data_IF_312318877061
#
_entry.id   IF_312318877061
#
_cell.length_a   1.000
_cell.length_b   1.000
_cell.length_c   1.000
_cell.angle_alpha   90.00
_cell.angle_beta   90.00
_cell.angle_gamma   90.00
#
_symmetry.space_group_name_H-M   'P 1'
#
loop_
_entity.id
_entity.type
_entity.pdbx_description
1 polymer ?
#
# COMPACT_ATOMS: atom_id res chain seq x y z
N UNK A 1 -22.54 -24.42 -2.54
CA UNK A 1 -21.62 -24.16 -3.22
C UNK A 1 -20.73 -22.28 -2.63
N UNK A 2 -19.47 -22.39 -2.02
CA UNK A 2 -19.17 -21.20 -1.67
C UNK A 2 -19.08 -20.52 -3.09
N UNK A 3 -18.83 -18.98 -2.90
CA UNK A 3 -18.04 -18.23 -4.02
C UNK A 3 -17.19 -17.64 -3.95
N UNK A 4 -16.38 -17.51 -4.61
CA UNK A 4 -14.91 -17.10 -4.56
C UNK A 4 -14.61 -15.92 -5.54
N UNK A 5 -14.63 -14.80 -5.27
CA UNK A 5 -13.89 -14.01 -6.47
C UNK A 5 -12.32 -13.44 -6.79
N UNK A 6 -11.50 -13.66 -8.10
CA UNK A 6 -10.41 -13.31 -8.29
C UNK A 6 -10.34 -11.89 -8.52
N UNK A 7 -9.41 -10.98 -7.81
CA UNK A 7 -9.75 -9.74 -8.14
C UNK A 7 -8.39 -9.51 -9.00
N UNK A 8 -8.58 -8.74 -9.73
CA UNK A 8 -7.37 -8.70 -10.92
C UNK A 8 -7.32 -7.45 -11.42
N UNK A 9 -6.41 -6.25 -10.75
CA UNK A 9 -6.08 -5.01 -11.79
C UNK A 9 -5.04 -5.18 -12.35
N UNK A 10 -5.85 -4.31 -13.67
CA UNK A 10 -4.87 -4.43 -14.89
C UNK A 10 -4.27 -3.18 -15.40
N UNK A 11 -3.32 -3.00 -15.77
CA UNK A 11 -2.85 -1.59 -16.57
C UNK A 11 -1.99 -2.07 -17.52
N UNK A 12 -2.27 -2.33 -18.82
CA UNK A 12 -0.99 -2.20 -19.76
C UNK A 12 -0.24 -3.45 -19.55
N UNK A 13 -1.40 -4.87 -20.00
CA UNK A 13 -1.48 -5.82 -19.91
C UNK A 13 -1.96 -6.63 -20.75
N UNK A 14 -1.41 -6.61 -22.04
CA UNK A 14 -2.19 -6.76 -23.56
C UNK A 14 -1.70 -7.93 -23.67
N UNK A 15 -0.34 -8.12 -23.32
CA UNK A 15 0.57 -9.28 -23.83
C UNK A 15 0.73 -10.61 -22.65
N UNK A 16 0.02 -10.12 -21.34
CA UNK A 16 0.27 -11.37 -20.66
C UNK A 16 -1.62 -11.74 -20.23
N UNK A 17 -2.31 -11.02 -20.53
CA UNK A 17 -3.67 -11.17 -20.45
C UNK A 17 -4.51 -12.63 -20.96
N UNK A 18 -3.64 -12.94 -22.59
CA UNK A 18 -4.13 -14.18 -23.13
C UNK A 18 -3.81 -15.82 -22.62
N UNK A 19 -2.60 -15.79 -21.45
CA UNK A 19 -2.18 -16.46 -20.78
C UNK A 19 -2.53 -16.28 -19.38
N UNK A 20 -3.03 -15.64 -19.13
CA UNK A 20 -3.63 -15.05 -17.41
C UNK A 20 -5.14 -16.00 -17.37
N UNK A 21 -6.05 -15.73 -19.01
CA UNK A 21 -6.86 -16.22 -19.19
C UNK A 21 -7.31 -18.54 -19.00
N UNK A 22 -6.17 -18.18 -19.70
CA UNK A 22 -5.95 -19.98 -19.79
C UNK A 22 -5.68 -20.39 -18.43
N UNK A 23 -4.32 -19.90 -18.02
CA UNK A 23 -4.36 -20.58 -16.82
C UNK A 23 -5.50 -20.19 -15.20
N UNK A 24 -6.29 -19.14 -15.02
CA UNK A 24 -7.50 -19.09 -14.27
C UNK A 24 -8.04 -20.07 -14.83
N UNK A 25 -8.67 -20.35 -16.21
CA UNK A 25 -9.23 -21.66 -16.56
C UNK A 25 -8.87 -23.10 -15.95
N UNK A 26 -7.80 -23.28 -16.16
CA UNK A 26 -6.81 -24.66 -16.01
C UNK A 26 -6.77 -25.00 -14.20
N UNK A 27 -6.90 -23.25 -13.83
CA UNK A 27 -7.29 -23.50 -12.39
C UNK A 27 -8.50 -24.27 -11.76
N UNK A 28 -9.59 -23.31 -12.13
CA UNK A 28 -10.83 -23.47 -11.96
C UNK A 28 -11.07 -24.85 -12.09
N UNK A 29 -10.69 -25.87 -12.83
CA UNK A 29 -11.13 -27.01 -13.65
C UNK A 29 -10.60 -28.26 -12.79
N UNK A 30 -9.56 -27.30 -11.97
CA UNK A 30 -8.43 -28.60 -10.61
C UNK A 30 -9.68 -28.00 -9.52
N UNK A 31 -10.31 -27.01 -9.34
CA UNK A 31 -10.86 -26.87 -7.87
C UNK A 31 -12.53 -27.10 -8.43
N UNK A 32 -13.09 -28.05 -8.36
CA UNK A 32 -14.57 -27.88 -8.55
C UNK A 32 -15.95 -27.46 -7.60
N UNK A 33 -15.24 -28.03 -6.11
CA UNK A 33 -16.11 -27.71 -5.33
C UNK A 33 -16.19 -26.19 -4.73
N UNK A 34 -15.99 -25.08 -5.71
CA UNK A 34 -16.21 -23.51 -5.57
C UNK A 34 -16.10 -23.22 -6.77
N UNK A 35 -17.37 -22.05 -6.87
CA UNK A 35 -17.59 -20.85 -7.47
C UNK A 35 -16.72 -20.19 -7.58
N UNK A 36 -16.18 -20.13 -9.18
CA UNK A 36 -15.28 -18.66 -8.97
C UNK A 36 -16.18 -17.89 -10.02
N UNK A 37 -15.72 -16.28 -9.79
CA UNK A 37 -16.03 -15.21 -9.81
C UNK A 37 -14.51 -14.75 -10.63
N UNK A 38 -14.34 -13.97 -11.82
CA UNK A 38 -12.73 -12.94 -12.46
C UNK A 38 -13.91 -12.08 -12.46
N UNK A 39 -12.96 -10.74 -11.75
CA UNK A 39 -13.20 -9.76 -11.68
C UNK A 39 -12.35 -8.65 -12.04
N UNK A 40 -12.04 -8.07 -13.01
CA UNK A 40 -11.47 -7.42 -13.64
C UNK A 40 -11.19 -6.01 -13.46
N UNK A 41 -9.84 -5.29 -13.03
CA UNK A 41 -10.02 -4.10 -12.66
C UNK A 41 -8.89 -2.98 -14.00
N UNK A 42 -9.48 -2.54 -14.87
CA UNK A 42 -8.82 -1.98 -16.10
C UNK A 42 -8.71 -0.39 -15.38
N UNK A 43 -7.46 -0.18 -15.01
CA UNK A 43 -6.58 1.03 -14.69
C UNK A 43 -6.63 2.07 -15.42
N UNK A 44 -7.66 2.21 -15.98
CA UNK A 44 -7.14 3.09 -17.58
C UNK A 44 -6.04 3.20 -18.38
N UNK A 45 -6.19 1.75 -19.16
CA UNK A 45 -4.65 0.98 -19.78
C UNK A 45 -4.89 2.27 -21.23
N UNK A 46 -3.93 2.30 -21.79
CA UNK A 46 -3.76 2.65 -22.93
C UNK A 46 -3.31 1.95 -24.04
N UNK A 47 -2.87 0.91 -23.64
CA UNK A 47 -2.88 -0.54 -25.03
C UNK A 47 -4.34 -1.26 -25.00
N UNK A 48 -4.21 -2.73 -25.50
CA UNK A 48 -5.78 -3.15 -26.04
C UNK A 48 -6.21 -4.28 -24.52
N UNK A 49 -5.75 -3.77 -23.37
CA UNK A 49 -5.72 -4.48 -22.53
C UNK A 49 -7.14 -4.96 -22.06
N UNK A 50 -7.95 -3.26 -22.24
CA UNK A 50 -9.32 -3.35 -21.67
C UNK A 50 -10.39 -4.16 -22.86
N UNK A 51 -9.85 -4.21 -24.27
CA UNK A 51 -10.67 -4.42 -25.24
C UNK A 51 -10.70 -6.10 -25.13
N UNK A 52 -9.51 -6.62 -24.90
CA UNK A 52 -9.25 -8.05 -24.37
C UNK A 52 -10.44 -8.59 -23.31
N UNK A 53 -10.69 -7.80 -22.15
CA UNK A 53 -10.89 -8.07 -21.24
C UNK A 53 -12.62 -7.92 -21.73
N UNK A 54 -13.01 -7.18 -22.40
CA UNK A 54 -14.38 -7.22 -22.58
C UNK A 54 -14.65 -7.83 -23.62
N UNK A 55 -13.51 -8.41 -24.65
CA UNK A 55 -14.33 -9.58 -25.71
C UNK A 55 -13.98 -10.80 -24.68
N UNK A 56 -13.63 -11.42 -23.83
CA UNK A 56 -13.44 -12.47 -23.22
C UNK A 56 -14.59 -12.36 -22.16
N UNK A 57 -15.20 -11.23 -21.94
CA UNK A 57 -16.46 -11.46 -20.51
C UNK A 57 -17.91 -11.95 -21.99
N UNK A 58 -17.44 -11.85 -23.29
CA UNK A 58 -18.70 -12.17 -23.98
C UNK A 58 -18.55 -13.29 -24.29
N UNK A 59 -17.35 -14.26 -24.19
CA UNK A 59 -17.25 -15.73 -24.30
C UNK A 59 -17.34 -16.34 -22.92
N UNK A 60 -16.97 -15.84 -21.70
CA UNK A 60 -16.79 -16.29 -20.34
C UNK A 60 -18.01 -15.55 -19.36
N UNK A 61 -18.64 -16.12 -18.88
CA UNK A 61 -19.82 -15.34 -18.28
C UNK A 61 -19.41 -15.20 -16.43
N UNK A 62 -18.66 -15.85 -16.42
CA UNK A 62 -17.70 -15.82 -14.95
C UNK A 62 -16.77 -14.39 -14.80
N UNK A 63 -16.74 -13.78 -16.28
CA UNK A 63 -15.99 -12.72 -16.05
C UNK A 63 -16.89 -11.28 -15.90
N UNK A 64 -16.63 -10.53 -14.77
CA UNK A 64 -17.34 -8.95 -14.90
C UNK A 64 -15.77 -7.94 -15.05
N UNK A 65 -16.13 -7.08 -14.84
CA UNK A 65 -14.91 -6.11 -15.62
C UNK A 65 -15.28 -4.45 -14.67
N UNK A 66 -14.88 -3.68 -14.15
CA UNK A 66 -14.48 -2.51 -14.27
C UNK A 66 -13.71 -1.62 -15.10
N UNK A 67 -14.17 -0.58 -15.60
CA UNK A 67 -13.38 0.10 -16.51
C UNK A 67 -13.42 1.36 -15.65
N UNK A 68 -11.89 1.73 -15.60
CA UNK A 68 -11.99 3.42 -14.74
C UNK A 68 -11.85 4.10 -15.73
N UNK A 69 -12.06 5.67 -15.42
CA UNK A 69 -12.23 6.67 -16.56
C UNK A 69 -10.75 7.10 -16.61
N UNK A 70 -9.42 6.55 -15.67
CA UNK A 70 -8.56 7.03 -16.48
C UNK A 70 -7.42 6.00 -14.94
N UNK A 71 -5.91 6.16 -15.02
CA UNK A 71 -5.14 5.58 -14.22
C UNK A 71 -5.71 6.53 -12.62
N UNK A 72 -5.80 5.43 -11.35
CA UNK A 72 -5.85 5.92 -10.61
C UNK A 72 -4.81 5.35 -9.60
N UNK A 73 -4.20 4.51 -10.30
CA UNK A 73 -3.09 3.68 -9.59
C UNK A 73 -3.65 2.65 -8.40
N UNK A 74 -2.68 1.16 -8.72
CA UNK A 74 -3.06 -0.26 -8.33
C UNK A 74 -4.08 -0.34 -6.98
N UNK A 75 -3.26 0.57 -5.93
CA UNK A 75 -4.04 0.44 -4.83
C UNK A 75 -5.56 0.95 -4.89
N UNK A 76 -5.99 2.13 -5.55
CA UNK A 76 -7.30 2.67 -5.88
C UNK A 76 -7.80 1.68 -6.79
N UNK A 77 -7.59 0.64 -7.75
CA UNK A 77 -7.96 -0.18 -8.57
C UNK A 77 -8.21 -1.37 -7.41
N UNK A 78 -7.96 -1.89 -6.74
CA UNK A 78 -8.24 -3.02 -5.71
C UNK A 78 -8.93 -2.24 -5.11
N UNK A 79 -9.08 -0.90 -4.38
CA UNK A 79 -10.64 -0.60 -4.08
C UNK A 79 -11.76 -0.87 -4.59
N UNK A 80 -11.61 -0.31 -5.79
CA UNK A 80 -13.00 0.22 -6.82
C UNK A 80 -13.65 -1.75 -6.87
N UNK A 81 -12.68 -2.51 -6.90
CA UNK A 81 -12.82 -4.16 -7.09
C UNK A 81 -13.86 -4.60 -5.89
N UNK A 82 -12.81 -4.53 -5.01
CA UNK A 82 -13.26 -4.60 -3.00
C UNK A 82 -14.91 -3.95 -2.88
N UNK A 83 -14.96 -2.90 -3.54
CA UNK A 83 -16.47 -2.41 -3.30
C UNK A 83 -17.15 -3.13 -3.79
N UNK A 84 -17.26 -3.70 -4.73
CA UNK A 84 -18.05 -4.23 -5.69
C UNK A 84 -18.19 -6.17 -5.80
N UNK A 85 -17.60 -6.34 -4.91
CA UNK A 85 -17.44 -7.97 -5.05
C UNK A 85 -18.22 -8.18 -3.88
N UNK A 86 -19.09 -9.55 -4.13
CA UNK A 86 -20.55 -9.73 -3.48
C UNK A 86 -20.05 -11.46 -2.98
N UNK A 87 -19.06 -11.84 -3.32
CA UNK A 87 -18.50 -13.65 -2.73
C UNK A 87 -18.75 -13.79 -1.39
N UNK A 88 -18.52 -15.03 -0.92
CA UNK A 88 -17.91 -15.39 0.39
C UNK A 88 -16.30 -14.77 0.49
N UNK A 89 -15.72 -15.42 -0.35
CA UNK A 89 -14.56 -14.30 -0.75
C UNK A 89 -13.67 -14.04 -1.49
N UNK A 90 -12.50 -13.25 -1.42
CA UNK A 90 -11.57 -12.48 -2.17
C UNK A 90 -10.51 -13.14 -2.39
N UNK A 91 -9.91 -13.50 -3.17
CA UNK A 91 -8.82 -13.43 -3.90
C UNK A 91 -8.06 -12.29 -4.49
N UNK A 92 -6.97 -11.65 -4.15
CA UNK A 92 -6.32 -10.74 -4.85
C UNK A 92 -5.32 -11.28 -5.58
N UNK A 93 -4.79 -10.82 -6.57
CA UNK A 93 -3.89 -11.22 -7.30
C UNK A 93 -3.47 -10.63 -8.83
N UNK A 94 -2.42 -10.82 -8.64
CA UNK A 94 -1.89 -9.38 -9.43
C UNK A 94 -2.21 -10.28 -11.65
N UNK A 95 -2.15 -9.52 -12.32
CA UNK A 95 -2.04 -10.13 -13.45
C UNK A 95 -1.01 -10.53 -14.90
N UNK A 96 0.36 -10.16 -13.93
CA UNK A 96 1.63 -10.28 -14.36
C UNK A 96 2.30 -12.19 -14.23
N UNK A 97 1.14 -13.13 -13.76
CA UNK A 97 1.54 -13.84 -14.04
C UNK A 97 2.85 -14.65 -12.79
N UNK A 98 3.19 -13.71 -12.23
CA UNK A 98 4.06 -13.62 -11.11
C UNK A 98 3.50 -14.95 -10.33
N UNK A 99 2.91 -14.30 -9.29
CA UNK A 99 2.06 -15.12 -8.37
C UNK A 99 1.22 -16.49 -8.92
N UNK A 100 1.51 -17.33 -8.57
CA UNK A 100 0.91 -18.54 -9.02
C UNK A 100 -0.87 -19.05 -8.56
N UNK A 101 -1.56 -19.26 -9.22
CA UNK A 101 -3.05 -19.10 -9.13
C UNK A 101 -3.46 -20.97 -8.13
N UNK A 102 -2.53 -21.52 -8.42
CA UNK A 102 -1.91 -23.00 -7.62
C UNK A 102 -2.60 -23.26 -6.38
N UNK A 103 -1.62 -21.79 -5.96
CA UNK A 103 -1.42 -21.71 -4.27
C UNK A 103 -2.90 -20.95 -3.65
N UNK A 104 -3.86 -20.80 -4.53
CA UNK A 104 -5.27 -19.99 -3.95
C UNK A 104 -6.17 -21.65 -2.91
N UNK A 105 -5.73 -22.96 -3.71
CA UNK A 105 -6.04 -24.08 -3.45
C UNK A 105 -5.17 -24.12 -1.66
N UNK A 106 -4.74 -23.70 -1.59
CA UNK A 106 -3.78 -24.08 0.20
C UNK A 106 -4.75 -22.92 0.68
N UNK A 107 -4.38 -21.58 0.31
CA UNK A 107 -5.07 -20.49 0.72
C UNK A 107 -6.61 -20.66 1.63
N UNK A 108 -7.48 -21.74 0.57
CA UNK A 108 -8.64 -22.09 0.92
C UNK A 108 -9.25 -22.62 1.82
N UNK A 109 -7.90 -23.65 1.86
CA UNK A 109 -7.60 -24.86 3.36
C UNK A 109 -7.89 -23.83 4.17
N UNK A 110 -7.43 -23.41 4.37
CA UNK A 110 -6.59 -22.50 5.53
C UNK A 110 -7.96 -21.20 5.85
N UNK A 111 -8.26 -20.86 4.90
CA UNK A 111 -10.01 -20.11 4.98
C UNK A 111 -10.99 -21.15 5.46
N UNK A 112 -11.04 -22.15 4.79
CA UNK A 112 -11.89 -23.15 5.89
C UNK A 112 -11.86 -23.71 7.07
N UNK A 113 -10.50 -23.15 7.51
CA UNK A 113 -10.03 -23.78 8.71
C UNK A 113 -9.74 -22.58 9.87
N UNK A 114 -10.56 -21.56 9.22
CA UNK A 114 -11.08 -20.44 10.16
C UNK A 114 -10.01 -19.16 10.22
N UNK A 115 -9.30 -18.81 9.34
CA UNK A 115 -8.66 -18.28 9.04
C UNK A 115 -9.21 -16.87 8.21
N UNK A 116 -9.39 -15.58 8.47
CA UNK A 116 -9.57 -14.41 7.61
C UNK A 116 -8.74 -13.92 6.36
N UNK A 117 -7.53 -13.94 6.72
CA UNK A 117 -6.68 -13.19 5.71
C UNK A 117 -5.65 -14.25 5.93
N UNK A 118 -5.28 -14.99 4.48
CA UNK A 118 -4.23 -15.66 4.14
C UNK A 118 -3.75 -15.41 3.35
N UNK A 119 -2.37 -14.83 3.83
CA UNK A 119 -1.08 -14.10 2.36
C UNK A 119 0.02 -14.70 1.86
N UNK A 120 0.28 -14.43 0.88
CA UNK A 120 1.50 -15.41 0.30
C UNK A 120 2.43 -14.05 0.73
N UNK A 121 3.78 -14.89 1.17
CA UNK A 121 5.07 -14.54 1.57
C UNK A 121 5.88 -15.21 0.43
N UNK A 122 6.63 -14.36 0.04
CA UNK A 122 7.75 -14.66 -0.53
C UNK A 122 9.33 -14.95 0.13
N UNK A 123 9.42 -16.78 -0.46
CA UNK A 123 10.58 -16.92 0.56
C UNK A 123 11.72 -16.69 0.41
N UNK A 124 12.61 -16.34 -1.38
CA UNK A 124 13.60 -15.13 -1.34
C UNK A 124 13.53 -14.08 -2.36
N UNK A 125 13.92 -13.08 -1.86
CA UNK A 125 14.08 -12.08 -2.61
C UNK A 125 15.82 -12.32 -3.64
N UNK A 126 15.61 -12.89 -4.91
CA UNK A 126 16.37 -13.09 -5.56
C UNK A 126 16.96 -11.50 -6.34
N UNK A 127 18.13 -11.24 -6.39
CA UNK A 127 18.84 -10.21 -7.31
C UNK A 127 19.15 -8.72 -6.56
N UNK A 128 18.70 -9.11 -5.02
CA UNK A 128 18.38 -7.55 -4.01
C UNK A 128 20.09 -6.99 -4.00
N UNK A 129 20.45 -5.98 -3.73
CA UNK A 129 21.53 -5.57 -2.99
C UNK A 129 21.45 -5.72 -1.59
N UNK A 130 22.61 -6.12 -1.33
CA UNK A 130 23.00 -5.70 0.90
C UNK A 130 22.43 -3.89 0.43
N UNK A 131 22.68 -3.06 0.09
CA UNK A 131 22.43 -2.46 0.52
C UNK A 131 20.84 -1.70 0.67
N UNK A 132 20.16 -2.63 -0.64
CA UNK A 132 18.69 -2.14 -0.41
C UNK A 132 18.29 -3.23 0.44
N UNK A 133 18.68 -4.13 0.83
CA UNK A 133 18.15 -5.10 1.92
C UNK A 133 18.06 -4.39 3.20
N UNK A 134 19.43 -3.73 3.78
CA UNK A 134 19.59 -3.10 4.76
C UNK A 134 18.72 -2.06 5.22
N UNK A 135 18.84 -1.02 4.16
CA UNK A 135 17.72 0.30 4.17
C UNK A 135 16.18 -0.14 4.27
N UNK A 136 16.04 -1.15 3.32
CA UNK A 136 14.58 -1.85 3.46
C UNK A 136 14.29 -2.58 5.22
N UNK A 137 15.03 -3.24 5.41
CA UNK A 137 15.06 -3.65 7.22
C UNK A 137 15.00 -2.45 8.24
N UNK A 138 15.42 -1.68 8.35
CA UNK A 138 15.63 0.00 8.71
C UNK A 138 14.27 0.37 8.43
N UNK A 139 13.64 0.80 7.42
CA UNK A 139 12.53 1.81 6.84
C UNK A 139 11.37 0.74 7.98
N UNK A 140 11.34 -0.55 7.54
CA UNK A 140 10.22 -1.39 7.85
C UNK A 140 10.18 -1.49 9.82
N UNK A 141 11.63 -1.52 10.18
CA UNK A 141 11.62 -1.45 11.84
C UNK A 141 11.25 -0.04 12.49
N UNK A 142 11.44 1.13 11.33
CA UNK A 142 11.06 2.57 11.95
C UNK A 142 9.32 2.11 11.90
N UNK A 143 8.83 1.95 10.98
CA UNK A 143 7.87 2.01 11.00
C UNK A 143 6.80 1.12 11.71
N UNK A 144 7.08 -0.09 12.14
CA UNK A 144 6.75 -0.93 13.34
C UNK A 144 6.89 -0.41 14.59
N UNK A 145 8.38 0.08 15.10
CA UNK A 145 8.51 1.21 16.02
C UNK A 145 7.26 2.52 16.59
N UNK A 146 6.78 2.76 15.16
CA UNK A 146 5.85 4.14 15.08
C UNK A 146 4.72 4.10 15.36
N UNK A 147 4.31 3.01 14.68
CA UNK A 147 2.93 2.58 13.93
C UNK A 147 2.28 1.58 15.17
N UNK A 148 2.64 0.96 16.03
CA UNK A 148 2.07 -0.22 17.03
C UNK A 148 1.46 -1.38 15.91
N UNK A 149 1.70 -1.08 15.01
CA UNK A 149 0.88 -1.99 13.72
C UNK A 149 1.90 -3.48 13.31
N UNK A 150 1.78 -4.73 13.43
CA UNK A 150 2.81 -5.78 12.50
C UNK A 150 2.72 -6.10 11.88
N UNK A 151 3.25 -4.64 10.75
CA UNK A 151 3.16 -4.56 9.30
C UNK A 151 3.99 -5.92 8.75
N UNK A 152 3.32 -6.75 7.68
CA UNK A 152 3.87 -7.89 7.27
C UNK A 152 4.74 -7.79 6.10
N UNK A 153 6.26 -7.80 6.22
CA UNK A 153 7.29 -7.53 5.73
C UNK A 153 7.48 -8.76 4.69
N UNK A 154 7.70 -7.76 3.27
CA UNK A 154 7.99 -8.79 2.15
C UNK A 154 6.83 -9.68 2.03
N UNK A 155 5.31 -9.20 1.98
CA UNK A 155 4.31 -9.40 1.00
C UNK A 155 3.70 -8.92 -0.16
N UNK A 156 3.36 -9.34 -0.83
CA UNK A 156 2.94 -8.90 -1.90
C UNK A 156 1.12 -8.58 -1.74
N UNK A 157 -0.16 -8.61 -2.65
CA UNK A 157 -0.98 -7.94 -2.40
C UNK A 157 -1.65 -9.31 -2.63
N UNK A 158 -1.08 -10.41 -3.01
CA UNK A 158 -1.51 -11.82 -2.95
C UNK A 158 -1.64 -12.66 -2.01
N UNK A 159 -3.83 -12.48 -1.77
CA UNK A 159 -4.25 -12.90 -0.80
C UNK A 159 -5.69 -13.66 -1.00
N UNK A 160 -5.97 -14.49 0.19
CA UNK A 160 -7.56 -14.58 -0.31
C UNK A 160 -7.80 -13.61 1.63
N UNK A 161 -9.33 -13.23 1.07
CA UNK A 161 -9.80 -12.95 1.74
C UNK A 161 -11.25 -13.04 2.99
N UNK A 162 -11.43 -13.29 3.65
CA UNK A 162 -12.77 -13.97 3.96
C UNK A 162 -14.20 -12.09 4.41
N UNK A 163 -14.94 -12.59 3.85
CA UNK A 163 -16.36 -12.11 3.56
C UNK A 163 -16.09 -10.65 4.53
N UNK A 164 -15.85 -11.09 5.80
CA UNK A 164 -15.34 -10.15 6.91
C UNK A 164 -14.58 -9.10 6.73
N UNK A 165 -13.34 -9.54 6.32
CA UNK A 165 -12.33 -8.48 5.65
C UNK A 165 -12.81 -7.59 4.35
N UNK A 166 -13.56 -7.88 3.88
CA UNK A 166 -14.12 -7.38 2.61
C UNK A 166 -14.62 -6.24 3.06
N UNK A 167 -15.68 -6.62 3.74
CA UNK A 167 -16.86 -5.42 4.44
C UNK A 167 -16.33 -4.72 5.51
N UNK A 168 -15.22 -4.63 6.46
CA UNK A 168 -13.93 -4.27 6.73
C UNK A 168 -13.29 -2.74 6.26
N UNK A 169 -12.86 -3.33 5.01
CA UNK A 169 -11.97 -2.43 4.23
C UNK A 169 -12.58 -1.50 3.54
N UNK A 170 -14.08 -2.00 3.24
CA UNK A 170 -14.61 -0.94 2.41
C UNK A 170 -15.27 0.40 3.25
N UNK A 171 -14.79 0.47 4.58
CA UNK A 171 -14.43 1.24 5.37
C UNK A 171 -13.79 2.42 5.59
N UNK A 172 -12.54 1.61 5.10
CA UNK A 172 -11.45 2.77 4.48
C UNK A 172 -11.75 3.68 3.40
N UNK A 173 -11.48 4.89 3.38
CA UNK A 173 -11.37 5.58 2.29
C UNK A 173 -10.20 6.95 2.10
N UNK A 174 -9.53 6.77 2.89
CA UNK A 174 -8.28 7.41 3.00
C UNK A 174 -7.69 7.32 1.37
N UNK A 175 -7.52 8.29 1.07
CA UNK A 175 -6.93 8.83 -0.59
C UNK A 175 -5.71 8.59 -0.81
N UNK A 176 -4.75 8.64 0.51
CA UNK A 176 -3.14 8.42 0.27
C UNK A 176 -3.30 6.77 1.32
N UNK A 177 -3.13 6.18 0.09
CA UNK A 177 -3.21 4.41 1.35
C UNK A 177 -2.05 3.67 0.97
N UNK A 178 -1.82 3.17 2.09
CA UNK A 178 -0.93 1.52 1.59
C UNK A 178 -1.63 0.40 2.25
N UNK A 179 -2.18 -0.24 1.06
CA UNK A 179 -3.28 -1.05 1.23
C UNK A 179 -2.71 -2.54 2.27
N UNK A 180 -1.71 -2.34 2.13
CA UNK A 180 -0.32 -3.26 3.02
C UNK A 180 -0.93 -3.36 4.66
N UNK A 181 -0.39 -2.19 4.61
CA UNK A 181 -0.69 -1.39 6.43
C UNK A 181 -2.25 -1.77 6.83
N UNK A 182 -3.17 -1.02 6.14
CA UNK A 182 -4.62 -1.46 6.03
C UNK A 182 -4.56 -2.90 6.70
N UNK A 183 -4.52 -3.81 5.50
CA UNK A 183 -4.71 -5.30 5.86
C UNK A 183 -4.03 -5.76 7.23
N UNK A 184 -2.85 -5.16 7.82
CA UNK A 184 -2.50 -5.56 8.89
C UNK A 184 -3.46 -5.01 10.03
N UNK A 185 -3.86 -3.64 9.69
CA UNK A 185 -4.39 -2.84 10.87
C UNK A 185 -6.20 -3.49 11.19
N UNK A 186 -6.50 -3.80 10.69
CA UNK A 186 -8.17 -4.90 10.65
C UNK A 186 -8.04 -5.25 11.94
N UNK A 187 -6.76 -6.53 12.23
CA UNK A 187 -6.51 -7.31 13.11
C UNK A 187 -7.11 -8.65 13.39
N UNK A 188 -7.90 -9.36 12.17
CA UNK A 188 -8.81 -10.57 11.76
C UNK A 188 -7.55 -11.40 11.64
N UNK A 189 -7.76 -12.61 12.37
CA UNK A 189 -7.00 -13.94 12.17
C UNK A 189 -6.54 -13.97 11.03
N UNK A 190 -4.89 -14.33 10.52
CA UNK A 190 -3.96 -14.30 9.80
C UNK A 190 -3.25 -15.54 9.42
N UNK A 191 -3.26 -16.48 8.68
CA UNK A 191 -2.20 -17.05 7.98
C UNK A 191 -1.31 -16.71 6.98
N UNK A 192 0.01 -17.22 7.22
CA UNK A 192 1.27 -16.38 6.33
C UNK A 192 1.04 -18.01 5.38
N UNK A 193 1.52 -17.73 4.23
CA UNK A 193 1.74 -18.89 3.30
C UNK A 193 3.41 -18.66 2.30
N UNK A 194 4.15 -19.67 2.43
CA UNK A 194 5.26 -19.11 1.52
C UNK A 194 5.54 -20.00 0.27
N UNK A 195 5.53 -18.81 -0.54
CA UNK A 195 6.12 -18.77 -1.80
C UNK A 195 7.50 -19.16 -2.79
N UNK A 196 7.11 -19.37 -3.89
CA UNK A 196 8.12 -18.94 -4.44
C UNK A 196 8.08 -18.20 -6.07
N UNK A 197 8.38 -16.91 -6.15
CA UNK A 197 7.67 -15.83 -7.13
C UNK A 197 8.44 -16.36 -8.78
N UNK A 198 7.27 -16.89 -9.73
CA UNK A 198 7.35 -16.80 -11.13
C UNK A 198 8.37 -15.89 -11.59
N UNK A 199 9.29 -16.10 -12.32
CA UNK A 199 9.47 -15.03 -13.41
C UNK A 199 8.84 -14.19 -13.97
N UNK A 200 8.84 -13.15 -14.22
CA UNK A 200 8.14 -12.05 -14.65
C UNK A 200 8.43 -12.53 -16.64
N UNK A 201 7.08 -13.13 -17.29
CA UNK A 201 6.97 -13.15 -18.32
C UNK A 201 7.60 -11.83 -19.24
N UNK A 202 7.16 -10.35 -18.87
CA UNK A 202 6.99 -9.58 -19.64
C UNK A 202 7.36 -8.10 -19.12
N UNK A 203 7.88 -7.24 -19.45
CA UNK A 203 8.27 -6.27 -18.52
C UNK A 203 9.45 -6.05 -18.10
N UNK A 204 10.11 -4.18 -17.91
CA UNK A 204 11.26 -3.89 -16.85
C UNK A 204 10.53 -3.20 -15.50
N UNK A 205 11.94 -3.64 -14.54
CA UNK A 205 11.10 -2.58 -13.35
C UNK A 205 11.84 -1.24 -13.57
N UNK A 206 10.90 -0.40 -13.46
CA UNK A 206 10.99 0.94 -13.54
C UNK A 206 11.00 1.75 -12.18
N UNK A 207 11.75 1.46 -11.41
CA UNK A 207 11.84 1.51 -10.12
C UNK A 207 13.11 2.87 -10.01
N UNK A 208 12.70 4.44 -9.48
CA UNK A 208 14.17 5.21 -9.59
C UNK A 208 14.62 5.19 -8.23
N UNK A 209 15.60 6.17 -6.87
CA UNK A 209 15.29 6.02 -6.15
C UNK A 209 14.49 7.39 -5.64
N UNK A 210 14.56 8.36 -6.43
CA UNK A 210 13.34 9.06 -5.92
C UNK A 210 12.22 8.55 -5.78
N UNK A 211 11.77 7.97 -6.45
CA UNK A 211 10.39 7.34 -6.18
C UNK A 211 10.54 6.46 -5.27
N UNK A 212 11.49 5.41 -4.51
CA UNK A 212 11.57 4.51 -3.24
C UNK A 212 11.77 5.87 -2.18
N UNK A 213 12.33 7.06 -2.08
CA UNK A 213 12.48 8.19 -1.15
C UNK A 213 11.37 8.88 -1.02
N UNK A 214 10.14 9.04 -1.71
CA UNK A 214 8.48 9.67 -1.66
C UNK A 214 7.86 8.79 -1.39
N UNK A 215 8.26 7.06 -1.89
CA UNK A 215 7.23 5.83 -0.74
C UNK A 215 7.57 5.70 0.47
N UNK A 216 8.88 6.12 1.07
CA UNK A 216 9.17 6.32 1.78
C UNK A 216 9.04 6.95 3.27
N UNK A 217 8.61 8.52 2.49
CA UNK A 217 8.37 9.55 3.35
C UNK A 217 6.88 8.96 3.59
N UNK A 218 6.37 9.05 2.38
CA UNK A 218 4.98 9.01 2.37
C UNK A 218 4.05 7.84 2.96
N UNK A 219 4.88 6.37 3.17
CA UNK A 219 4.28 5.55 4.57
C UNK A 219 4.80 6.36 5.32
N UNK A 220 5.72 6.56 5.80
CA UNK A 220 5.73 7.37 7.49
C UNK A 220 4.75 8.32 7.74
N UNK A 221 4.87 9.09 6.95
CA UNK A 221 3.92 10.28 7.29
C UNK A 221 2.37 9.63 7.29
N UNK A 222 2.10 8.99 6.20
CA UNK A 222 0.23 8.44 6.54
C UNK A 222 0.09 7.43 7.58
N UNK A 223 1.31 6.90 8.42
CA UNK A 223 0.74 5.88 9.11
C UNK A 223 1.53 6.90 10.77
N UNK A 224 2.23 7.40 10.89
CA UNK A 224 2.55 7.65 12.13
C UNK A 224 2.49 9.44 12.10
N UNK A 225 2.33 9.83 13.23
CA UNK A 225 3.36 11.21 14.02
C UNK A 225 4.55 11.36 14.26
N UNK A 226 5.24 10.25 14.32
CA UNK A 226 6.59 10.14 14.73
C UNK A 226 7.53 11.52 14.25
N UNK A 227 7.37 11.82 12.99
CA UNK A 227 8.07 13.46 12.85
C UNK A 227 7.76 14.52 13.29
N UNK A 228 5.89 14.43 13.61
CA UNK A 228 6.08 15.59 14.34
C UNK A 228 6.32 15.79 15.70
N UNK A 229 6.27 14.40 16.34
CA UNK A 229 7.34 14.44 17.60
C UNK A 229 8.10 14.83 17.50
N UNK A 230 8.99 14.19 16.99
CA UNK A 230 10.74 14.78 16.45
C UNK A 230 11.01 15.98 16.89
N UNK A 231 10.32 16.84 15.46
CA UNK A 231 10.20 18.26 15.85
C UNK A 231 10.07 18.94 16.85
N UNK A 232 8.56 18.69 17.71
CA UNK A 232 8.67 19.16 19.40
C UNK A 232 9.68 18.51 19.92
N UNK A 233 10.23 17.20 20.28
CA UNK A 233 11.35 17.38 21.24
C UNK A 233 13.09 17.99 20.70
N UNK A 234 12.88 17.85 19.62
CA UNK A 234 13.70 18.81 19.14
C UNK A 234 13.42 20.28 19.57
N UNK A 235 12.97 20.60 19.57
CA UNK A 235 12.24 22.41 19.37
C UNK A 235 12.52 22.47 21.05
N UNK A 236 12.32 21.89 21.90
CA UNK A 236 12.34 21.93 23.23
C UNK A 236 13.65 21.61 23.74
N UNK A 237 14.27 21.05 22.95
CA UNK A 237 15.74 20.63 23.49
C UNK A 237 16.38 21.89 23.17
N UNK A 238 16.59 22.35 22.03
CA UNK A 238 17.07 23.53 21.55
C UNK A 238 16.58 24.82 22.04
N UNK A 239 15.61 25.05 22.82
CA UNK A 239 15.01 26.09 23.56
C UNK A 239 15.61 25.97 25.00
N UNK A 240 15.67 24.79 25.62
CA UNK A 240 16.23 24.11 26.85
C UNK A 240 17.60 24.63 27.02
N UNK A 241 18.12 24.51 25.65
CA UNK A 241 20.01 24.50 25.46
C UNK A 241 20.07 26.42 25.50
N UNK A 242 19.18 27.21 24.70
CA UNK A 242 18.87 28.30 24.76
C UNK A 242 19.13 28.85 25.38
N UNK A 243 17.62 29.06 26.64
CA UNK A 243 17.47 29.13 27.83
C UNK A 243 18.66 29.53 28.72
N UNK A 244 19.28 27.87 28.99
CA UNK A 244 20.94 27.83 29.66
C UNK A 244 21.90 28.85 28.86
N UNK A 245 21.96 28.86 28.03
CA UNK A 245 22.59 29.90 27.23
C UNK A 245 22.51 31.15 27.55
N UNK A 246 21.21 31.47 27.70
CA UNK A 246 20.74 32.82 28.46
C UNK A 246 21.32 33.55 28.99
N UNK A 247 20.76 32.40 30.25
CA UNK A 247 21.19 32.38 32.04
C UNK A 247 22.60 32.30 32.27
N UNK A 248 23.39 31.51 31.22
CA UNK A 248 25.08 32.27 31.21
C UNK A 248 25.76 33.47 30.53
N UNK A 249 24.99 34.15 29.53
CA UNK A 249 25.42 35.15 29.25
C UNK A 249 25.18 36.57 30.15
N UNK A 250 23.80 36.43 30.85
CA UNK A 250 23.12 37.31 31.76
C UNK A 250 24.10 37.19 33.19
N UNK A 251 24.77 36.30 33.55
CA UNK A 251 25.42 35.47 34.79
C UNK A 251 26.96 36.26 34.52
N UNK A 252 27.46 36.02 33.28
CA UNK A 252 29.22 35.96 32.90
C UNK A 252 29.56 37.10 33.38
N UNK A 253 28.70 38.21 32.87
CA UNK A 253 29.35 40.21 33.51
C UNK A 253 29.73 40.10 34.87
N UNK A 254 28.78 39.67 35.77
CA UNK A 254 29.10 39.40 37.27
C UNK A 254 29.96 39.33 37.64
N UNK A 255 30.89 38.19 36.84
CA UNK A 255 32.56 37.56 37.53
C UNK A 255 33.27 38.86 36.19
N UNK A 256 32.98 39.52 36.07
CA UNK A 256 34.21 40.88 35.50
C UNK A 256 34.36 40.17 33.90
N UNK A 257 33.74 39.04 33.20
CA UNK A 257 34.30 38.56 32.09
C UNK A 257 33.64 39.58 30.95
N UNK A 258 34.71 39.99 30.40
CA UNK A 258 33.87 41.14 28.92
C UNK A 258 33.29 40.15 27.98
N UNK A 259 32.04 40.45 27.17
CA UNK A 259 31.81 39.64 26.28
C UNK A 259 32.49 40.86 24.70
N UNK A 260 33.27 40.17 24.51
CA UNK A 260 33.61 40.45 23.15
C UNK A 260 33.15 40.43 22.03
N UNK A 261 33.32 40.84 20.68
CA UNK A 261 33.13 41.28 19.41
C UNK A 261 31.99 39.67 19.07
N UNK A 262 31.01 39.12 19.37
CA UNK A 262 29.80 38.32 19.28
C UNK A 262 29.26 38.44 17.88
N UNK A 263 29.61 39.20 16.34
CA UNK A 263 28.76 38.86 15.98
C UNK A 263 28.51 37.27 14.96
N UNK A 264 29.63 36.62 15.02
CA UNK A 264 29.85 35.82 14.06
C UNK A 264 29.14 34.75 15.18
N UNK A 265 29.11 34.60 16.11
CA UNK A 265 28.15 33.39 17.00
C UNK A 265 26.86 33.80 17.00
N UNK A 266 26.58 35.37 17.00
CA UNK A 266 25.08 35.67 16.91
C UNK A 266 24.38 35.16 15.50
N UNK A 267 24.90 35.79 13.95
CA UNK A 267 24.61 34.97 13.24
C UNK A 267 24.55 33.70 13.27
N UNK A 268 25.54 32.68 13.48
CA UNK A 268 25.16 31.50 13.43
C UNK A 268 24.24 30.81 14.45
N UNK A 269 23.60 31.50 15.36
CA UNK A 269 22.90 31.32 16.42
C UNK A 269 21.07 31.12 15.25
N UNK A 270 21.31 32.62 15.27
CA UNK A 270 20.24 33.16 14.27
C UNK A 270 19.82 32.45 12.92
N UNK A 271 20.77 31.43 12.31
CA UNK A 271 20.74 31.48 10.79
C UNK A 271 20.46 29.74 11.62
N UNK A 272 20.74 29.03 12.37
CA UNK A 272 20.88 27.46 12.90
C UNK A 272 19.17 27.55 13.59
N UNK A 273 18.69 28.52 14.20
CA UNK A 273 17.25 28.71 14.74
C UNK A 273 16.31 28.81 13.65
N UNK A 274 16.61 29.24 12.82
CA UNK A 274 15.92 29.67 11.35
C UNK A 274 15.88 28.62 10.65
N UNK A 275 16.57 27.64 10.66
CA UNK A 275 16.67 26.69 9.77
C UNK A 275 15.96 25.52 10.53
N UNK A 276 15.91 25.69 11.94
CA UNK A 276 15.31 24.77 12.66
C UNK A 276 13.59 25.21 12.58
N UNK A 277 13.47 25.88 12.31
CA UNK A 277 12.16 26.58 12.39
C UNK A 277 11.33 25.80 10.94
N UNK A 278 12.19 26.63 9.66
CA UNK A 278 11.89 26.16 8.64
C UNK A 278 11.76 24.82 8.63
N UNK A 279 12.39 24.13 9.19
CA UNK A 279 12.21 22.45 8.69
C UNK A 279 11.01 22.18 9.95
N UNK A 280 11.15 22.57 10.95
CA UNK A 280 9.51 22.43 11.66
C UNK A 280 8.50 22.67 11.10
N UNK A 281 8.57 23.82 10.14
CA UNK A 281 7.12 24.55 9.14
C UNK A 281 6.93 23.19 7.90
N UNK A 282 8.00 22.61 7.65
CA UNK A 282 7.63 21.99 6.64
C UNK A 282 7.10 20.75 6.99
N UNK A 283 7.85 19.55 8.35
CA UNK A 283 7.21 19.12 8.32
C UNK A 283 5.67 19.17 8.80
N UNK A 284 5.19 20.32 9.41
CA UNK A 284 3.97 20.91 9.55
C UNK A 284 3.06 20.77 7.96
N UNK A 285 3.60 21.43 6.89
CA UNK A 285 3.10 21.79 6.10
C UNK A 285 2.96 20.09 5.42
N UNK A 286 3.49 18.92 5.67
CA UNK A 286 3.39 18.45 4.79
C UNK A 286 1.75 17.36 5.16
N UNK A 287 1.96 17.34 7.01
CA UNK A 287 0.18 16.75 7.21
C UNK A 287 -0.26 18.02 7.17
N UNK A 288 -0.62 19.21 6.91
CA UNK A 288 -1.54 19.89 6.51
C UNK A 288 -1.81 19.60 5.49
N UNK A 289 -1.10 19.40 4.33
CA UNK A 289 -1.10 19.52 3.00
C UNK A 289 -2.41 17.73 2.79
N UNK A 290 -1.65 16.93 3.24
CA UNK A 290 -2.84 15.54 3.75
C UNK A 290 -3.79 15.49 4.41
N UNK A 291 -3.80 16.05 5.16
CA UNK A 291 -5.53 16.73 5.56
C UNK A 291 -6.07 17.76 4.56
N UNK A 292 -5.66 18.59 3.86
CA UNK A 292 -6.38 19.54 3.42
C UNK A 292 -6.72 18.08 1.74
N UNK A 293 -6.20 17.23 1.43
CA UNK A 293 -6.66 16.45 0.34
C UNK A 293 -7.68 15.24 1.07
N UNK A 294 -7.62 15.07 2.22
CA UNK A 294 -8.39 14.21 2.92
C UNK A 294 -9.93 14.94 3.28
N UNK A 295 -9.78 16.41 3.26
CA UNK A 295 -10.98 17.44 3.67
C UNK A 295 -11.62 17.11 3.00
N UNK A 296 -11.21 17.28 1.46
CA UNK A 296 -12.08 17.22 0.00
C UNK A 296 -12.63 16.36 -0.17
N UNK A 297 -12.99 15.26 0.78
CA UNK A 297 -13.63 13.97 0.05
C UNK A 297 -13.99 13.61 -0.84
N UNK A 298 -12.90 13.53 -1.92
CA UNK A 298 -12.75 13.25 -3.58
C UNK A 298 -13.32 11.78 -4.05
N UNK A 299 -14.23 11.50 -4.83
CA UNK A 299 -14.28 10.15 -5.28
C UNK A 299 -13.15 9.08 -4.94
N UNK A 300 -12.94 8.38 -4.55
CA UNK A 300 -11.60 7.58 -4.77
C UNK A 300 -11.01 7.35 -6.00
N UNK A 301 -12.08 6.93 -6.99
CA UNK A 301 -12.14 6.40 -8.22
C UNK A 301 -13.71 6.77 -9.22
N UNK A 302 -13.33 6.85 -10.30
CA UNK A 302 -14.52 6.99 -11.33
C UNK A 302 -14.72 5.87 -12.74
N UNK A 303 -15.69 5.35 -11.97
CA UNK A 303 -16.37 4.26 -13.32
C UNK A 303 -16.96 5.19 -14.76
N UNK A 304 -16.09 4.54 -15.40
CA UNK A 304 -16.77 4.75 -17.04
C UNK A 304 -17.69 3.81 -17.77
N UNK A 305 -17.21 2.26 -17.25
CA UNK A 305 -18.05 1.25 -17.58
C UNK A 305 -17.55 0.27 -16.46
N UNK A 306 -19.21 -0.41 -16.55
CA UNK A 306 -18.96 -1.69 -15.35
C UNK A 306 -19.75 -3.17 -16.10
N UNK A 307 -18.90 -3.98 -16.37
CA UNK A 307 -20.02 -5.07 -16.60
C UNK A 307 -19.82 -5.89 -15.69
N UNK A 308 -21.50 -6.96 -15.36
CA UNK A 308 -21.22 -7.88 -14.53
C UNK A 308 -21.08 -9.24 -15.45
N UNK A 309 -20.45 -9.79 -14.81
CA UNK A 309 -20.81 -11.01 -14.91
C UNK A 309 -22.12 -11.96 -14.78
N UNK A 310 -22.83 -13.39 -15.40
CA UNK A 310 -24.30 -13.82 -15.40
C UNK A 310 -24.02 -14.60 -14.68
N UNK A 311 -23.48 -14.95 -13.39
CA UNK A 311 -23.30 -16.87 -12.73
C UNK A 311 -24.59 -16.68 -12.10
N UNK A 312 -25.29 -17.65 -12.67
CA UNK A 312 -26.69 -17.91 -12.31
C UNK A 312 -26.44 -18.51 -10.89
N UNK A 313 -26.66 -17.64 -9.74
CA UNK A 313 -26.79 -18.22 -8.66
C UNK A 313 -27.74 -19.72 -8.73
N UNK A 314 -27.42 -20.93 -8.10
CA UNK A 314 -27.94 -21.93 -7.94
C UNK A 314 -28.76 -21.69 -6.39
N UNK A 315 -29.82 -21.22 -6.79
CA UNK A 315 -30.93 -21.32 -5.72
C UNK A 315 -31.10 -22.82 -4.95
N UNK A 316 -30.56 -22.85 -4.04
CA UNK A 316 -30.74 -24.20 -3.09
C UNK A 316 -32.21 -23.91 -2.17
#
# INVERSE_FOLDING_TARGET
MKTITLLIPVYNEESVLPQLFKRLDEFTKNTPNYQFEFLFINDGSIDKSFSIIAEQSTKDSRISYINLSRNFGKEIAMIAGIDHVKSDALVIIDADLQDPPELIQEMISYWEDGYDDVYARRNNRQGETWLKKKTSQWYYRILQKSTNIPIQIDTGDFRLLDRRCIEALRKFRESQRNTKAIFSWIGYKKKEIFYNRDPRLAGQTKWNYRKLLNLAIDGITSFTTAPLRMATVFGFIISFIAFVWIIYLLVRPLFGVSTGAGYSSLMAVILFLGGVQLLSLGIIGEYVGRMFIETKNRPLYLIEEYHAGNIKKTRR
#
